data_IF_943045397127
#
_entry.id   IF_943045397127
#
_cell.length_a   1.000
_cell.length_b   1.000
_cell.length_c   1.000
_cell.angle_alpha   90.00
_cell.angle_beta   90.00
_cell.angle_gamma   90.00
#
_symmetry.space_group_name_H-M   'P 1'
#
loop_
_entity.id
_entity.type
_entity.pdbx_description
1 polymer ?
#
# COMPACT_ATOMS: atom_id res chain seq x y z
N UNK A 1 9.86 -18.79 -0.83
CA UNK A 1 9.13 -18.64 -0.56
C UNK A 1 8.81 -17.57 0.38
N UNK A 2 9.01 -17.81 1.91
CA UNK A 2 9.48 -16.55 2.63
C UNK A 2 10.06 -15.09 2.55
N UNK A 3 11.55 -15.78 2.11
CA UNK A 3 12.37 -14.49 1.83
C UNK A 3 11.70 -13.69 0.71
N UNK A 4 11.34 -14.26 -0.54
CA UNK A 4 11.06 -13.40 -1.89
C UNK A 4 10.03 -12.60 -1.55
N UNK A 5 9.10 -13.18 -0.34
CA UNK A 5 7.74 -12.11 0.28
C UNK A 5 8.25 -10.80 0.79
N UNK A 6 9.25 -11.01 1.67
CA UNK A 6 10.22 -10.07 2.66
C UNK A 6 10.96 -9.27 1.48
N UNK A 7 12.18 -10.10 0.22
CA UNK A 7 12.53 -9.16 -0.45
C UNK A 7 11.46 -8.26 -1.26
N UNK A 8 9.93 -9.02 -1.74
CA UNK A 8 9.49 -7.49 -2.69
C UNK A 8 8.84 -6.87 -1.30
N UNK A 9 8.50 -6.91 -0.41
CA UNK A 9 7.69 -5.82 0.89
C UNK A 9 8.71 -4.63 0.89
N UNK A 10 10.05 -5.32 0.71
CA UNK A 10 11.24 -4.16 1.22
C UNK A 10 11.26 -3.39 0.00
N UNK A 11 11.48 -3.84 -1.29
CA UNK A 11 11.13 -2.84 -2.26
C UNK A 11 10.08 -1.86 -2.40
N UNK A 12 8.79 -2.19 -2.62
CA UNK A 12 7.49 -1.95 -1.87
C UNK A 12 7.74 -0.69 -1.47
N UNK A 13 8.35 -0.86 0.18
CA UNK A 13 8.52 0.29 1.34
C UNK A 13 9.79 0.96 1.04
N UNK A 14 10.62 0.82 0.02
CA UNK A 14 12.04 1.51 -0.50
C UNK A 14 10.95 2.21 -1.46
N UNK A 15 10.47 2.27 -2.58
CA UNK A 15 9.67 2.70 -2.96
C UNK A 15 8.30 3.79 -2.79
N UNK A 16 8.33 3.38 -1.81
CA UNK A 16 7.01 4.11 -1.29
C UNK A 16 7.81 5.58 -0.20
N UNK A 17 8.55 4.99 0.38
CA UNK A 17 9.71 5.65 1.23
C UNK A 17 10.22 7.00 -0.02
N UNK A 18 11.15 6.64 -0.98
CA UNK A 18 11.46 7.56 -2.11
C UNK A 18 10.29 8.75 -2.50
N UNK A 19 9.01 7.94 -2.47
CA UNK A 19 8.07 9.06 -3.05
C UNK A 19 7.34 9.84 -1.70
N UNK A 20 7.31 9.58 -0.79
CA UNK A 20 6.36 10.42 0.40
C UNK A 20 7.12 10.76 1.61
N UNK A 21 8.55 10.52 1.40
CA UNK A 21 9.66 10.64 2.38
C UNK A 21 10.24 9.78 3.62
N UNK A 22 10.71 10.08 4.39
CA UNK A 22 10.48 9.63 5.69
C UNK A 22 9.28 8.84 6.49
N UNK A 23 8.97 8.05 6.32
CA UNK A 23 7.36 7.56 7.10
C UNK A 23 7.79 6.12 7.34
N UNK A 24 6.70 5.47 8.22
CA UNK A 24 6.54 4.57 8.23
C UNK A 24 5.71 4.02 7.77
N UNK A 25 5.89 2.57 6.65
CA UNK A 25 5.01 1.83 5.73
C UNK A 25 5.02 0.39 5.81
N UNK A 26 3.56 -0.13 6.41
CA UNK A 26 3.10 -1.45 6.13
C UNK A 26 2.97 -1.89 4.85
N UNK A 27 3.10 -3.14 4.52
CA UNK A 27 2.70 -3.48 3.27
C UNK A 27 2.10 -4.79 3.82
N UNK A 28 0.43 -5.32 3.19
CA UNK A 28 0.23 -6.21 3.70
C UNK A 28 -0.86 -6.52 2.52
N UNK A 29 -0.93 -8.00 2.22
CA UNK A 29 -1.19 -8.90 1.09
C UNK A 29 -2.27 -9.54 1.48
N UNK A 30 -3.43 -9.99 0.66
CA UNK A 30 -4.64 -9.91 1.60
C UNK A 30 -5.79 -10.92 -0.17
N UNK A 31 -6.17 -11.49 0.74
CA UNK A 31 -6.86 -12.46 -0.18
C UNK A 31 -8.66 -11.59 -0.56
N UNK A 32 -8.97 -11.61 -1.69
CA UNK A 32 -10.28 -10.77 -1.97
C UNK A 32 -11.25 -12.40 -2.34
N UNK A 33 -12.48 -12.28 -1.30
CA UNK A 33 -13.39 -13.12 -1.35
C UNK A 33 -14.48 -12.52 -3.01
N UNK A 34 -13.94 -11.71 -3.34
CA UNK A 34 -15.14 -10.60 -4.40
C UNK A 34 -15.44 -11.51 -5.80
N UNK A 35 -15.89 -11.71 -6.31
CA UNK A 35 -16.74 -11.83 -7.50
C UNK A 35 -15.80 -10.96 -8.74
N UNK A 36 -15.13 -11.33 -9.45
CA UNK A 36 -14.55 -10.10 -10.21
C UNK A 36 -12.65 -9.61 -10.08
N UNK A 37 -12.73 -9.86 -8.27
CA UNK A 37 -11.36 -9.39 -8.13
C UNK A 37 -10.23 -10.00 -8.25
N UNK A 38 -9.18 -9.75 -8.47
CA UNK A 38 -8.17 -10.73 -7.88
C UNK A 38 -7.95 -10.73 -7.08
N UNK A 39 -7.41 -13.04 -6.94
CA UNK A 39 -7.65 -13.41 -5.31
C UNK A 39 -6.54 -12.86 -4.28
N UNK A 40 -5.19 -11.72 -4.81
CA UNK A 40 -4.32 -11.40 -3.91
C UNK A 40 -4.24 -9.51 -4.41
N UNK A 41 -4.49 -8.87 -3.68
CA UNK A 41 -4.20 -7.53 -3.56
C UNK A 41 -3.64 -7.54 -2.57
N UNK A 42 -2.28 -6.17 -2.85
CA UNK A 42 -1.78 -5.49 -1.75
C UNK A 42 -2.36 -4.55 -1.27
N UNK A 43 -2.12 -4.42 0.13
CA UNK A 43 -2.44 -2.46 0.55
C UNK A 43 -1.47 -1.76 1.32
N UNK A 44 -0.74 -0.84 1.40
CA UNK A 44 0.09 -0.41 1.70
C UNK A 44 -0.15 1.05 2.63
N UNK A 45 0.02 0.74 3.79
CA UNK A 45 -0.40 1.85 4.69
C UNK A 45 0.73 2.58 5.08
N UNK A 46 0.85 3.77 5.08
CA UNK A 46 1.87 4.75 5.63
C UNK A 46 1.34 5.56 6.59
N UNK A 47 2.80 6.58 7.59
CA UNK A 47 2.32 7.62 8.30
C UNK A 47 3.51 8.60 8.25
N UNK A 48 3.00 9.60 8.35
CA UNK A 48 4.20 10.74 8.62
C UNK A 48 4.18 10.87 9.88
N UNK A 49 5.52 12.25 9.77
CA UNK A 49 5.95 11.82 11.05
C UNK A 49 5.11 12.57 12.21
N UNK A 50 3.57 13.83 11.51
CA UNK A 50 2.47 14.27 12.39
C UNK A 50 1.60 12.80 12.59
N UNK A 51 1.88 11.88 12.02
CA UNK A 51 0.97 10.77 12.32
C UNK A 51 -0.32 10.51 11.73
N UNK A 52 -0.31 11.26 10.39
CA UNK A 52 -1.01 11.37 9.18
C UNK A 52 -1.40 10.29 8.96
N UNK A 53 -2.38 9.53 8.73
CA UNK A 53 -2.85 7.96 8.24
C UNK A 53 -3.23 8.19 6.59
N UNK A 54 -2.16 7.24 5.78
CA UNK A 54 -2.25 7.40 4.47
C UNK A 54 -2.43 6.18 3.58
N UNK A 55 -3.28 5.43 3.13
CA UNK A 55 -3.18 4.31 2.62
C UNK A 55 -3.49 4.15 0.89
N UNK A 56 -3.37 3.05 0.06
CA UNK A 56 -3.55 2.67 -0.95
C UNK A 56 -3.67 1.41 -1.31
N UNK A 57 -4.42 0.71 -2.37
CA UNK A 57 -4.66 -0.73 -2.80
C UNK A 57 -4.20 -0.96 -4.24
N UNK A 58 -3.18 -1.82 -4.73
CA UNK A 58 -3.19 -2.11 -5.37
C UNK A 58 -3.39 -3.42 -6.22
N UNK A 59 -4.47 -3.85 -6.97
CA UNK A 59 -5.31 -4.93 -7.34
C UNK A 59 -4.40 -5.60 -8.33
N UNK A 60 -2.88 -5.85 -7.22
CA UNK A 60 -1.95 -7.40 -7.41
C UNK A 60 -1.27 -8.23 -6.61
N UNK A 61 -0.78 -9.14 -6.91
CA UNK A 61 0.02 -9.61 -5.49
C UNK A 61 0.89 -8.93 -5.29
N UNK A 62 1.73 -9.30 -4.11
CA UNK A 62 2.74 -8.29 -3.55
C UNK A 62 3.84 -8.43 -4.44
N UNK A 63 4.31 -9.62 -5.24
CA UNK A 63 5.29 -10.24 -6.55
C UNK A 63 5.29 -9.27 -7.29
N UNK A 64 4.29 -9.02 -7.55
CA UNK A 64 4.11 -8.44 -9.18
C UNK A 64 3.93 -6.66 -9.26
N UNK A 65 4.39 -6.02 -7.88
CA UNK A 65 4.08 -4.93 -7.70
C UNK A 65 5.61 -4.40 -8.41
N UNK A 66 4.79 -3.16 -9.41
CA UNK A 66 6.15 -2.46 -9.85
C UNK A 66 6.44 -0.97 -9.13
N UNK A 67 7.60 -0.15 -9.12
CA UNK A 67 7.63 0.94 -8.84
C UNK A 67 6.11 2.01 -9.36
N UNK A 68 6.04 1.85 -10.85
CA UNK A 68 5.19 2.53 -11.27
C UNK A 68 3.55 2.10 -10.93
N UNK A 69 3.43 1.18 -9.95
CA UNK A 69 2.02 1.30 -9.48
C UNK A 69 1.98 1.80 -7.93
N UNK A 70 3.15 2.22 -7.56
CA UNK A 70 3.08 3.28 -6.64
C UNK A 70 2.67 4.96 -6.99
N UNK A 71 1.38 5.65 -6.21
CA UNK A 71 1.14 6.68 -6.24
C UNK A 71 2.10 7.84 -6.62
N UNK A 72 2.10 8.37 -7.72
CA UNK A 72 2.62 9.93 -7.71
C UNK A 72 2.49 11.08 -6.42
N UNK A 73 3.90 11.43 -6.07
CA UNK A 73 3.54 12.43 -4.94
C UNK A 73 2.51 13.53 -4.77
N UNK A 74 2.05 13.92 -6.28
CA UNK A 74 1.14 14.66 -5.53
C UNK A 74 -0.52 14.08 -5.50
N UNK A 75 -0.23 12.77 -5.28
CA UNK A 75 -1.65 12.17 -4.90
C UNK A 75 -1.70 12.11 -3.78
N UNK A 76 -0.87 12.59 -3.01
CA UNK A 76 -0.42 12.15 -1.65
C UNK A 76 -1.71 12.37 -0.48
N UNK A 77 -2.29 13.41 -0.29
CA UNK A 77 -3.64 14.08 -0.02
C UNK A 77 -4.56 13.44 -0.37
N UNK A 78 -5.10 12.98 -1.46
CA UNK A 78 -6.27 11.76 -1.68
C UNK A 78 -6.23 10.51 -1.20
N UNK A 79 -4.94 10.18 -0.69
CA UNK A 79 -4.73 8.64 0.21
C UNK A 79 -4.80 8.95 1.52
N UNK A 80 -4.88 10.53 2.20
CA UNK A 80 -5.15 10.67 3.63
C UNK A 80 -6.60 9.71 4.07
N UNK A 81 -6.43 8.93 5.15
CA UNK A 81 -7.48 8.41 5.62
C UNK A 81 -8.07 9.47 6.98
N UNK A 82 -9.28 9.83 6.40
CA UNK A 82 -9.69 10.51 7.32
C UNK A 82 -10.38 9.50 8.83
N UNK A 83 -9.97 10.16 10.09
CA UNK A 83 -9.90 9.43 11.55
C UNK A 83 -11.84 9.47 11.27
N UNK A 84 -11.44 8.26 11.36
CA UNK A 84 -13.02 7.58 11.46
C UNK A 84 -14.09 7.23 9.98
N UNK A 85 -13.58 7.39 9.21
CA UNK A 85 -13.77 6.79 7.77
C UNK A 85 -13.12 5.70 7.73
N UNK A 86 -13.34 4.57 8.79
CA UNK A 86 -13.13 3.20 8.18
C UNK A 86 -13.39 2.73 6.82
N UNK A 87 -12.77 2.68 5.70
CA UNK A 87 -13.33 2.39 4.19
C UNK A 87 -13.16 0.72 4.44
N UNK A 88 -14.84 0.25 5.08
CA UNK A 88 -15.50 -0.68 5.26
C UNK A 88 -16.63 -0.69 4.25
N UNK A 89 -16.17 -0.36 2.68
CA UNK A 89 -16.98 -0.53 1.45
C UNK A 89 -16.54 -1.52 0.71
N UNK A 90 -17.14 -2.31 0.69
CA UNK A 90 -16.35 -3.35 -0.54
C UNK A 90 -15.43 -3.92 -0.78
#
# INVERSE_FOLDING_TARGET
MEHERANAASRVKAWTRGRFGDVTVLVTELESALPGFPRLHTVVAFWNAEREHFHFKVFKPLGEIAEDDIPPRWYKDALRVALGLDCGCC
#
